data_IF_569654288071
#
_entry.id   IF_569654288071
#
_cell.length_a   1.000
_cell.length_b   1.000
_cell.length_c   1.000
_cell.angle_alpha   90.00
_cell.angle_beta   90.00
_cell.angle_gamma   90.00
#
_symmetry.space_group_name_H-M   'P 1'
#
loop_
_entity.id
_entity.type
_entity.pdbx_description
1 polymer ?
#
# COMPACT_ATOMS: atom_id res chain seq x y z
N UNK A 1 -73.29 -12.87 -12.92
CA UNK A 1 -72.73 -12.51 -14.29
C UNK A 1 -71.05 -13.10 -14.33
N UNK A 2 -70.44 -12.99 -15.19
CA UNK A 2 -69.11 -13.99 -15.40
C UNK A 2 -67.85 -13.11 -15.85
N UNK A 3 -66.86 -13.00 -15.20
CA UNK A 3 -66.13 -14.32 -14.74
C UNK A 3 -64.84 -14.05 -14.26
N UNK A 4 -64.46 -15.01 -13.39
CA UNK A 4 -63.06 -15.28 -13.42
C UNK A 4 -61.88 -14.98 -14.02
N UNK A 5 -60.43 -14.22 -13.79
CA UNK A 5 -59.07 -14.30 -14.49
C UNK A 5 -58.99 -13.17 -14.16
N UNK A 6 -57.07 -12.74 -13.95
CA UNK A 6 -56.17 -13.40 -13.65
C UNK A 6 -55.80 -12.89 -12.69
N UNK A 7 -54.29 -13.95 -12.29
CA UNK A 7 -52.79 -14.33 -12.16
C UNK A 7 -52.24 -12.88 -12.45
N UNK A 8 -51.09 -12.68 -11.93
CA UNK A 8 -49.97 -13.50 -11.52
C UNK A 8 -48.48 -13.00 -11.35
N UNK A 9 -48.06 -12.38 -10.09
CA UNK A 9 -46.37 -12.28 -10.25
C UNK A 9 -45.43 -11.81 -10.71
N UNK A 10 -43.76 -11.67 -10.41
CA UNK A 10 -43.03 -10.70 -11.08
C UNK A 10 -42.75 -9.39 -10.43
N UNK A 11 -41.94 -8.98 -9.94
CA UNK A 11 -40.83 -9.09 -9.39
C UNK A 11 -39.72 -8.43 -10.19
N UNK A 12 -39.78 -6.71 -10.09
CA UNK A 12 -39.06 -6.15 -10.22
C UNK A 12 -37.98 -5.96 -9.30
N UNK A 13 -37.32 -6.58 -8.37
CA UNK A 13 -36.59 -6.00 -7.11
C UNK A 13 -35.04 -5.63 -8.04
N UNK A 14 -34.81 -4.88 -8.48
CA UNK A 14 -33.81 -4.22 -9.52
C UNK A 14 -32.85 -3.45 -7.96
N UNK A 15 -32.25 -4.72 -7.58
CA UNK A 15 -31.00 -4.48 -6.85
C UNK A 15 -29.97 -4.07 -8.02
N UNK A 16 -29.62 -2.56 -7.80
CA UNK A 16 -28.68 -2.22 -8.37
C UNK A 16 -27.47 -2.72 -7.38
N UNK A 17 -27.07 -3.80 -8.30
CA UNK A 17 -25.83 -4.14 -7.93
C UNK A 17 -24.78 -3.14 -8.72
N UNK A 18 -24.52 -2.15 -7.79
CA UNK A 18 -23.26 -1.47 -8.05
C UNK A 18 -21.86 -2.21 -8.03
N UNK A 19 -21.27 -1.71 -9.32
CA UNK A 19 -20.03 -2.44 -9.41
C UNK A 19 -19.34 -1.77 -8.12
N UNK A 20 -19.02 -3.25 -7.56
CA UNK A 20 -17.83 -2.50 -6.43
C UNK A 20 -16.64 -2.83 -7.29
N UNK A 21 -16.38 -1.60 -7.52
CA UNK A 21 -14.74 -1.32 -8.55
C UNK A 21 -14.27 -1.55 -7.53
N UNK A 22 -13.51 -3.32 -7.22
CA UNK A 22 -12.16 -3.12 -6.67
C UNK A 22 -11.13 -2.51 -7.33
N UNK A 23 -10.63 -1.56 -6.84
CA UNK A 23 -9.25 -0.52 -6.42
C UNK A 23 -8.35 -1.26 -7.00
N UNK A 24 -7.81 -1.38 -8.22
CA UNK A 24 -6.90 -2.03 -9.21
C UNK A 24 -5.86 -1.16 -8.84
N UNK A 25 -5.02 -2.18 -7.40
CA UNK A 25 -3.74 -1.56 -7.18
C UNK A 25 -2.82 -1.18 -8.03
N UNK A 26 -2.45 0.00 -8.71
CA UNK A 26 -1.74 0.17 -9.91
C UNK A 26 0.07 -0.31 -9.46
N UNK A 27 -0.27 -1.46 -9.89
CA UNK A 27 1.13 -2.06 -9.84
C UNK A 27 2.53 -1.51 -10.44
N UNK A 28 2.98 -1.01 -9.77
CA UNK A 28 4.82 0.05 -9.95
C UNK A 28 5.33 -0.74 -10.37
N UNK A 29 5.51 -0.02 -11.99
CA UNK A 29 6.62 -1.00 -12.97
C UNK A 29 8.52 -0.62 -12.39
N UNK A 30 8.63 -1.74 -12.02
CA UNK A 30 10.07 -1.47 -11.29
C UNK A 30 11.12 -2.07 -12.64
N UNK A 31 11.62 -0.54 -12.99
CA UNK A 31 12.35 -0.45 -13.74
C UNK A 31 14.03 -0.74 -14.32
N UNK A 32 14.61 -0.74 -12.77
CA UNK A 32 15.94 -1.06 -12.04
C UNK A 32 15.18 -1.72 -11.12
N UNK A 33 15.48 -3.32 -10.87
CA UNK A 33 15.58 -3.57 -9.21
C UNK A 33 16.21 -3.52 -8.17
N UNK A 34 17.93 -3.45 -9.07
CA UNK A 34 18.78 -3.15 -7.68
C UNK A 34 18.55 -1.34 -7.52
N UNK A 35 18.44 -0.58 -8.38
CA UNK A 35 17.97 0.59 -7.38
C UNK A 35 16.32 0.75 -6.98
N UNK A 36 15.65 -0.04 -6.43
CA UNK A 36 14.55 0.14 -6.26
C UNK A 36 13.95 -0.92 -4.35
N UNK A 37 13.36 0.20 -3.83
CA UNK A 37 13.53 -0.45 -2.39
C UNK A 37 11.31 -0.94 -1.99
N UNK A 38 11.32 -1.56 -1.79
CA UNK A 38 9.82 -2.15 -1.48
C UNK A 38 10.32 -1.67 -0.14
N UNK A 39 8.61 -0.93 0.26
CA UNK A 39 8.77 -0.75 2.26
C UNK A 39 7.29 -0.85 2.27
N UNK A 40 7.11 -2.41 3.15
CA UNK A 40 5.79 -3.25 3.31
C UNK A 40 5.20 -2.59 4.86
N UNK A 41 3.85 -1.59 4.41
CA UNK A 41 3.24 -1.06 5.68
C UNK A 41 1.89 -1.92 5.73
N UNK A 42 1.35 -2.02 6.91
CA UNK A 42 0.00 -2.54 7.24
C UNK A 42 -0.94 -1.78 6.25
N UNK A 43 -0.67 -1.06 5.76
CA UNK A 43 -1.87 -0.45 5.11
C UNK A 43 -1.51 -0.70 3.70
N UNK A 44 -0.50 -1.10 3.01
CA UNK A 44 -0.08 -1.42 1.79
C UNK A 44 1.27 -0.96 1.29
N UNK A 45 2.30 -1.68 -0.07
CA UNK A 45 3.57 -1.42 -0.24
C UNK A 45 3.70 0.00 -0.91
N UNK A 46 5.04 0.36 -0.53
CA UNK A 46 5.62 1.35 -0.67
C UNK A 46 6.54 1.44 -1.45
N UNK A 47 6.38 1.50 -2.71
CA UNK A 47 7.82 1.52 -3.68
C UNK A 47 8.55 2.69 -3.82
N UNK A 48 9.38 2.76 -3.45
CA UNK A 48 10.78 3.59 -3.80
C UNK A 48 11.98 3.93 -4.89
N UNK A 49 11.55 4.39 -5.59
CA UNK A 49 13.05 4.61 -6.27
C UNK A 49 14.64 5.47 -6.43
N UNK A 50 15.54 4.90 -6.24
CA UNK A 50 16.35 5.46 -5.80
C UNK A 50 17.99 6.01 -7.05
N UNK A 51 18.27 7.42 -6.52
CA UNK A 51 19.15 7.85 -7.26
C UNK A 51 20.21 7.87 -7.04
N UNK A 52 21.14 6.49 -7.48
CA UNK A 52 22.67 6.41 -7.22
C UNK A 52 23.21 7.79 -7.45
N UNK A 53 23.21 8.52 -8.85
CA UNK A 53 23.64 9.32 -9.44
C UNK A 53 23.16 10.49 -8.57
N UNK A 54 22.72 10.99 -7.74
CA UNK A 54 22.21 12.00 -7.11
C UNK A 54 23.21 11.99 -5.68
N UNK A 55 22.80 10.95 -5.09
CA UNK A 55 23.63 10.70 -3.60
C UNK A 55 23.43 9.43 -3.36
N UNK A 56 24.89 8.98 -4.01
CA UNK A 56 25.03 7.60 -3.93
C UNK A 56 25.54 7.09 -2.83
N UNK A 57 26.28 7.32 -1.65
CA UNK A 57 26.82 7.46 -0.54
C UNK A 57 25.53 7.04 0.39
N UNK A 58 24.19 7.57 0.14
CA UNK A 58 23.06 7.31 0.64
C UNK A 58 22.46 5.92 0.16
N UNK A 59 22.23 6.43 -1.02
CA UNK A 59 21.57 4.87 -1.66
C UNK A 59 22.73 2.99 -1.09
N UNK A 60 23.80 3.64 -1.39
CA UNK A 60 24.67 2.83 -0.35
C UNK A 60 24.50 2.12 0.72
N UNK A 61 24.34 3.18 2.12
CA UNK A 61 23.72 3.55 3.29
C UNK A 61 22.64 2.80 3.54
N UNK A 62 21.37 2.66 2.51
CA UNK A 62 20.27 2.32 2.56
C UNK A 62 20.13 1.11 2.01
N UNK A 63 20.73 0.36 0.85
CA UNK A 63 20.83 -0.66 0.11
C UNK A 63 21.23 -1.81 1.40
N UNK A 64 22.19 -1.23 2.13
CA UNK A 64 23.10 -1.82 2.88
C UNK A 64 22.09 -2.54 4.62
N UNK A 65 21.35 -1.11 4.87
CA UNK A 65 20.20 -1.27 5.62
C UNK A 65 19.36 -2.56 5.59
N UNK A 66 18.85 -2.19 4.27
CA UNK A 66 17.67 -3.11 4.17
C UNK A 66 18.01 -4.32 3.81
N UNK A 67 19.13 -4.69 3.11
CA UNK A 67 20.01 -6.18 2.98
C UNK A 67 19.78 -6.73 4.64
N UNK A 68 20.47 -5.88 5.70
CA UNK A 68 20.74 -6.54 6.52
C UNK A 68 19.43 -6.44 7.58
N UNK A 69 18.13 -6.02 6.90
CA UNK A 69 16.70 -6.05 8.01
C UNK A 69 17.18 -5.03 9.22
N UNK A 70 17.59 -4.17 8.91
CA UNK A 70 17.38 -3.25 10.12
C UNK A 70 16.35 -2.41 10.36
N UNK A 71 15.67 -2.19 9.13
CA UNK A 71 14.24 -1.56 9.45
C UNK A 71 13.27 -2.17 9.47
N UNK A 72 13.02 -3.58 9.27
CA UNK A 72 12.15 -4.85 10.02
C UNK A 72 11.44 -4.35 11.46
N UNK A 73 10.27 -3.34 11.31
CA UNK A 73 9.78 -3.49 12.39
C UNK A 73 9.99 -2.07 13.27
N UNK A 74 11.09 -1.43 12.24
CA UNK A 74 11.18 0.31 12.60
C UNK A 74 10.11 0.92 12.60
N UNK A 75 9.23 1.82 13.72
CA UNK A 75 7.95 2.58 13.74
C UNK A 75 8.44 3.95 12.68
N UNK A 76 7.24 4.26 12.26
CA UNK A 76 7.02 6.03 11.89
C UNK A 76 7.42 7.26 13.41
N UNK A 77 8.69 7.63 14.05
CA UNK A 77 8.40 8.27 15.18
C UNK A 77 7.93 9.90 14.99
N UNK A 78 7.90 10.32 13.87
CA UNK A 78 7.47 11.55 13.31
C UNK A 78 6.09 11.88 12.24
N UNK A 79 5.13 12.36 12.28
CA UNK A 79 4.01 11.96 11.25
C UNK A 79 3.63 13.54 11.48
N UNK A 80 4.24 13.96 10.23
CA UNK A 80 3.54 15.57 10.49
C UNK A 80 2.46 16.06 8.95
N UNK A 81 0.90 15.84 9.33
CA UNK A 81 0.09 16.02 7.78
C UNK A 81 0.50 17.22 7.01
N UNK A 82 0.32 17.21 5.97
CA UNK A 82 0.91 17.97 5.11
C UNK A 82 2.31 18.07 4.41
N UNK A 83 3.28 17.52 5.35
CA UNK A 83 4.73 17.76 5.17
C UNK A 83 5.12 16.42 5.18
N UNK A 84 5.43 15.64 6.06
CA UNK A 84 6.47 14.59 6.00
C UNK A 84 6.45 13.35 7.03
N UNK A 85 6.75 12.10 6.94
CA UNK A 85 6.41 11.10 7.31
C UNK A 85 7.90 10.59 7.79
N UNK A 86 8.22 10.29 9.20
CA UNK A 86 9.94 10.41 9.13
C UNK A 86 9.95 8.80 9.60
N UNK A 87 10.72 8.00 9.65
CA UNK A 87 11.40 6.65 10.31
C UNK A 87 12.91 6.23 10.15
N UNK A 88 13.19 5.18 10.35
CA UNK A 88 14.40 4.70 9.71
C UNK A 88 15.96 5.43 11.30
N UNK A 89 14.95 5.12 12.63
CA UNK A 89 15.59 5.10 13.72
C UNK A 89 15.87 3.31 14.11
N UNK A 90 16.98 2.56 13.39
CA UNK A 90 17.43 1.22 13.86
C UNK A 90 18.02 0.89 15.06
N UNK A 91 18.06 2.03 15.62
CA UNK A 91 18.92 2.17 16.94
C UNK A 91 17.46 1.96 18.57
N UNK A 92 16.79 2.70 18.32
CA UNK A 92 15.98 3.34 19.73
C UNK A 92 14.73 2.84 18.36
N UNK A 93 14.51 2.88 17.28
CA UNK A 93 13.14 2.99 16.61
C UNK A 93 12.31 1.66 16.51
N UNK A 94 12.81 0.67 16.95
CA UNK A 94 12.68 -1.03 16.60
C UNK A 94 11.29 -1.16 17.89
N UNK A 95 10.48 -1.45 16.88
CA UNK A 95 8.88 -2.05 17.71
C UNK A 95 8.58 -3.50 18.34
N UNK A 96 9.88 -3.85 17.38
CA UNK A 96 9.85 -5.78 17.70
C UNK A 96 10.79 -6.55 18.55
N UNK A 97 12.07 -5.39 18.44
CA UNK A 97 12.87 -6.07 19.16
C UNK A 97 13.13 -5.33 20.61
N UNK A 98 11.76 -5.50 21.37
CA UNK A 98 11.88 -5.49 23.12
C UNK A 98 10.36 -4.59 23.60
#
# INVERSE_FOLDING_TARGET
MFTRRSLSIHAALFAALLPLTAQEAAAVEIKDPENTLIMTLKTGDVTIELLPDVAPKHVERIKTLAREGAYDGVAFHRVIPGFMAQTGDVEHGNTTKG
#
